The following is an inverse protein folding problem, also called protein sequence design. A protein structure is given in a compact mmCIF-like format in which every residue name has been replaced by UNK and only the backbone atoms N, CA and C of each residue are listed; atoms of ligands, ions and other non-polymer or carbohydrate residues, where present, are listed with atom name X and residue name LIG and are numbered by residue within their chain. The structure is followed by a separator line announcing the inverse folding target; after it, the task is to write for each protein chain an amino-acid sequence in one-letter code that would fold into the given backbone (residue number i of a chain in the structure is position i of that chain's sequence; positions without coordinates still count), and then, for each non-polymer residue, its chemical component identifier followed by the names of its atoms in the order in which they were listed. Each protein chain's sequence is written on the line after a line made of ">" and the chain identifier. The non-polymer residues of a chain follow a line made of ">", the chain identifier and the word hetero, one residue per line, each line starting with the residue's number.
data_IF_707870728594
#
_entry.id   IF_707870728594
#
_cell.length_a   1.000
_cell.length_b   1.000
_cell.length_c   1.000
_cell.angle_alpha   90.00
_cell.angle_beta   90.00
_cell.angle_gamma   90.00
#
_symmetry.space_group_name_H-M   'P 1'
#
loop_
_entity.id
_entity.type
_entity.pdbx_description
1 polymer ?
#
# COMPACT_ATOMS: atom_id res chain seq x y z
N UNK A 1 43.31 37.84 -7.37
CA UNK A 1 42.10 38.61 -6.91
C UNK A 1 40.68 37.97 -8.02
N UNK A 2 39.88 37.58 -7.28
CA UNK A 2 38.80 37.30 -8.32
C UNK A 2 37.23 38.04 -8.31
N UNK A 3 36.37 37.44 -8.95
CA UNK A 3 35.36 38.25 -8.81
C UNK A 3 34.36 37.08 -8.50
N UNK A 4 33.16 37.51 -8.02
CA UNK A 4 32.62 36.17 -7.70
C UNK A 4 31.56 35.43 -8.71
N UNK A 5 31.94 35.54 -9.72
CA UNK A 5 31.43 34.85 -11.33
C UNK A 5 32.43 33.64 -11.21
N UNK A 6 33.95 34.33 -10.75
CA UNK A 6 35.01 33.59 -11.05
C UNK A 6 35.24 32.08 -9.74
N UNK A 7 34.79 33.22 -8.94
CA UNK A 7 34.54 32.74 -7.38
C UNK A 7 33.56 31.08 -7.40
N UNK A 8 32.54 31.49 -8.57
CA UNK A 8 31.57 30.48 -8.23
C UNK A 8 31.71 29.08 -9.43
N UNK A 9 32.48 29.72 -10.41
CA UNK A 9 33.42 29.12 -11.40
C UNK A 9 34.13 27.76 -10.47
N UNK A 10 34.98 27.96 -9.63
CA UNK A 10 36.22 27.47 -9.22
C UNK A 10 36.13 26.53 -7.84
N UNK A 11 34.48 26.52 -7.05
CA UNK A 11 34.01 25.81 -6.42
C UNK A 11 33.17 25.10 -6.99
N UNK A 12 32.73 25.41 -8.35
CA UNK A 12 31.74 24.58 -8.96
C UNK A 12 30.23 24.71 -8.77
N UNK A 13 29.65 26.04 -8.76
CA UNK A 13 28.37 26.49 -8.22
C UNK A 13 28.12 27.37 -8.75
N UNK A 14 26.62 28.09 -8.50
CA UNK A 14 26.22 28.71 -9.72
C UNK A 14 26.09 30.17 -8.75
N UNK A 15 26.49 30.82 -9.40
CA UNK A 15 26.69 32.47 -9.04
C UNK A 15 26.14 33.23 -7.74
N UNK A 16 24.31 32.72 -7.83
CA UNK A 16 23.41 32.59 -7.32
C UNK A 16 23.83 31.98 -5.41
N UNK A 17 24.10 30.45 -5.92
CA UNK A 17 24.56 29.99 -4.64
C UNK A 17 25.74 30.65 -4.24
N UNK A 18 26.89 30.82 -4.74
CA UNK A 18 27.91 31.69 -4.27
C UNK A 18 27.80 32.46 -3.51
N UNK A 19 26.68 33.48 -3.98
CA UNK A 19 26.26 35.09 -3.34
C UNK A 19 25.34 34.72 -1.80
N UNK A 20 24.63 33.42 -1.89
CA UNK A 20 24.23 32.70 -1.00
C UNK A 20 25.11 32.28 0.36
N UNK A 21 26.62 31.71 -0.36
CA UNK A 21 27.28 31.34 0.48
C UNK A 21 27.85 32.28 1.58
N UNK A 22 27.81 33.46 0.90
CA UNK A 22 28.83 34.54 1.30
C UNK A 22 27.49 35.45 2.19
N UNK A 23 26.60 35.36 2.05
CA UNK A 23 25.63 36.12 3.09
C UNK A 23 25.14 35.38 3.87
N UNK A 24 25.14 34.13 4.04
CA UNK A 24 25.39 33.03 5.53
C UNK A 24 26.40 32.71 6.20
N UNK A 25 27.79 33.95 5.63
CA UNK A 25 29.17 34.10 5.81
C UNK A 25 29.78 32.91 6.00
N UNK A 26 29.60 31.54 5.30
CA UNK A 26 30.23 30.59 4.50
C UNK A 26 31.58 31.07 4.53
N UNK A 27 31.54 31.86 3.24
CA UNK A 27 32.56 32.79 2.46
C UNK A 27 32.76 34.07 3.06
N UNK A 28 34.26 34.17 3.76
CA UNK A 28 34.41 35.77 4.26
C UNK A 28 33.94 36.99 3.01
N UNK A 29 33.20 37.64 3.80
CA UNK A 29 32.88 38.68 3.03
C UNK A 29 34.00 39.52 2.25
N UNK A 30 34.53 39.99 0.99
CA UNK A 30 35.66 41.23 0.83
C UNK A 30 35.10 42.13 0.87
N UNK A 31 35.79 43.57 1.10
CA UNK A 31 35.41 44.42 1.06
C UNK A 31 36.09 45.16 0.35
N UNK A 32 36.44 44.97 -0.60
CA UNK A 32 36.57 45.26 -2.05
C UNK A 32 36.07 44.51 -3.35
N UNK A 33 35.20 43.93 -3.33
CA UNK A 33 34.54 42.89 -4.20
C UNK A 33 35.44 42.03 -5.05
N UNK A 34 36.85 42.04 -4.13
CA UNK A 34 38.07 40.34 -4.17
C UNK A 34 38.08 39.47 -3.91
N UNK A 35 37.89 38.65 -4.47
CA UNK A 35 38.01 37.32 -3.24
C UNK A 35 39.38 36.51 -3.83
N UNK A 36 40.14 36.21 -2.94
CA UNK A 36 41.00 35.20 -2.52
C UNK A 36 40.57 33.72 -3.42
N UNK A 37 40.62 32.84 -4.35
CA UNK A 37 40.36 31.86 -4.44
C UNK A 37 40.48 30.71 -3.74
N UNK A 38 41.88 31.19 -2.91
CA UNK A 38 42.48 29.77 -1.77
C UNK A 38 41.82 29.75 -0.84
N UNK A 39 41.18 31.18 0.18
CA UNK A 39 40.94 31.11 0.85
C UNK A 39 39.50 30.83 0.99
N UNK A 40 38.78 31.57 -0.65
CA UNK A 40 37.12 30.78 -0.28
C UNK A 40 36.93 29.14 -0.51
N UNK A 41 38.05 28.90 -1.03
CA UNK A 41 38.24 27.08 -1.22
C UNK A 41 38.07 26.16 -0.39
N UNK A 42 39.46 26.97 0.93
CA UNK A 42 39.54 25.64 2.05
C UNK A 42 37.88 26.15 3.20
N UNK A 43 37.40 27.64 2.91
CA UNK A 43 35.97 27.82 3.62
C UNK A 43 35.04 26.96 3.07
N UNK A 44 34.73 26.81 1.51
CA UNK A 44 33.71 25.95 1.14
C UNK A 44 34.19 23.98 1.55
N UNK A 45 35.37 24.15 1.23
CA UNK A 45 35.59 22.68 2.04
C UNK A 45 35.32 22.00 3.32
N UNK A 46 35.51 23.33 4.31
CA UNK A 46 35.68 22.79 5.48
C UNK A 46 33.93 22.64 5.54
N UNK A 47 33.18 23.57 5.22
CA UNK A 47 31.86 23.71 5.48
C UNK A 47 30.87 22.51 4.92
N UNK A 48 31.47 21.97 3.81
CA UNK A 48 30.89 20.37 3.03
C UNK A 48 31.15 19.37 3.59
N UNK A 49 32.58 19.21 4.82
CA UNK A 49 33.03 19.12 5.41
C UNK A 49 32.33 18.59 7.34
N UNK A 50 31.66 19.54 7.49
CA UNK A 50 30.97 19.91 8.46
C UNK A 50 29.53 19.42 8.06
N UNK A 51 28.82 19.67 6.82
CA UNK A 51 27.76 19.08 6.47
C UNK A 51 27.64 17.80 6.40
N UNK A 52 28.31 17.00 5.95
CA UNK A 52 28.86 16.17 5.75
C UNK A 52 28.81 15.24 7.15
N UNK A 53 29.85 15.64 8.11
CA UNK A 53 29.92 15.02 9.58
C UNK A 53 28.39 15.24 10.38
N UNK A 54 27.85 16.44 9.92
CA UNK A 54 26.25 16.61 10.72
C UNK A 54 25.21 15.49 10.00
N UNK A 55 25.81 15.40 8.70
CA UNK A 55 24.75 13.96 8.40
C UNK A 55 25.23 12.77 8.63
N UNK A 56 26.07 12.52 8.84
CA UNK A 56 27.01 10.87 9.54
C UNK A 56 26.53 11.33 10.88
N UNK A 57 26.43 12.61 11.56
CA UNK A 57 25.72 12.30 12.82
C UNK A 57 24.02 12.57 13.12
N UNK A 58 23.91 12.74 12.16
CA UNK A 58 22.11 12.82 11.86
C UNK A 58 21.85 11.14 11.74
N UNK A 59 22.47 10.47 10.79
CA UNK A 59 22.39 9.35 10.73
C UNK A 59 23.18 8.44 11.92
N UNK A 60 24.08 8.57 12.67
CA UNK A 60 24.87 8.06 13.51
C UNK A 60 23.47 8.32 14.68
N UNK A 61 22.68 6.79 14.43
CA UNK A 61 21.89 6.86 15.57
C UNK A 61 22.18 6.98 17.01
N UNK A 62 22.05 8.02 17.86
CA UNK A 62 22.08 7.60 19.32
C UNK A 62 21.83 6.51 19.65
N UNK A 63 22.11 5.68 20.94
CA UNK A 63 22.01 4.26 21.24
C UNK A 63 20.40 4.37 22.52
N UNK A 64 19.57 4.36 21.45
CA UNK A 64 17.97 3.89 21.58
C UNK A 64 17.29 4.85 21.27
N UNK A 65 17.52 5.39 20.16
CA UNK A 65 16.60 5.81 18.78
C UNK A 65 16.42 4.85 17.70
N UNK A 66 15.58 4.74 16.90
CA UNK A 66 15.30 3.88 15.64
C UNK A 66 15.66 4.43 14.85
N UNK A 67 15.93 3.36 13.11
CA UNK A 67 16.65 3.74 12.52
C UNK A 67 15.09 3.83 11.12
N UNK A 68 14.50 5.50 10.93
CA UNK A 68 13.59 5.17 10.34
C UNK A 68 13.50 4.23 8.66
N UNK A 69 14.68 4.25 8.18
CA UNK A 69 14.88 3.30 7.18
C UNK A 69 15.06 2.07 7.34
N UNK A 70 16.03 1.60 7.84
CA UNK A 70 15.60 0.21 8.79
C UNK A 70 14.28 -0.25 9.39
N UNK A 71 13.77 0.67 9.81
CA UNK A 71 12.45 -0.05 10.03
C UNK A 71 11.32 -0.49 8.92
N UNK A 72 11.82 1.04 7.83
CA UNK A 72 10.69 0.61 6.28
C UNK A 72 11.22 -0.64 5.94
N UNK A 73 12.74 -0.79 5.99
CA UNK A 73 13.10 -2.00 5.32
C UNK A 73 12.46 -3.01 5.41
N UNK A 74 12.24 -3.14 7.24
CA UNK A 74 11.68 -4.60 7.91
C UNK A 74 10.12 -4.75 6.97
N UNK A 75 9.27 -3.83 7.13
CA UNK A 75 8.04 -3.48 7.01
C UNK A 75 7.93 -3.65 5.83
N UNK A 76 8.41 -3.36 4.78
CA UNK A 76 8.66 -3.44 3.48
C UNK A 76 8.66 -5.05 3.16
N UNK A 77 9.74 -5.59 3.81
CA UNK A 77 10.33 -7.52 3.64
C UNK A 77 8.83 -8.02 4.29
N UNK A 78 8.22 -7.84 5.24
CA UNK A 78 7.47 -8.51 6.01
C UNK A 78 6.53 -7.97 5.02
N UNK A 79 5.69 -7.26 4.43
CA UNK A 79 4.88 -6.44 3.67
C UNK A 79 5.21 -7.79 2.38
N UNK A 80 6.09 -7.75 1.80
CA UNK A 80 6.41 -8.23 -0.07
C UNK A 80 6.40 -10.28 0.55
N UNK A 81 6.86 -10.57 2.16
CA UNK A 81 6.28 -12.02 2.02
C UNK A 81 5.19 -12.52 1.83
N UNK A 82 4.02 -11.41 2.61
CA UNK A 82 3.03 -11.06 3.26
C UNK A 82 2.11 -11.37 1.42
N UNK A 83 2.53 -10.84 0.39
CA UNK A 83 2.23 -10.85 -0.84
C UNK A 83 2.32 -11.67 -1.64
N UNK A 84 3.66 -12.47 -1.48
CA UNK A 84 3.72 -13.50 -1.92
C UNK A 84 3.40 -14.96 -1.52
N UNK A 85 2.88 -14.94 -0.52
CA UNK A 85 1.93 -16.04 0.68
C UNK A 85 0.43 -15.80 -0.22
N UNK A 86 -0.02 -14.80 -0.24
CA UNK A 86 -1.23 -14.25 -0.85
C UNK A 86 -1.51 -14.48 -2.41
N UNK A 87 0.06 -14.65 -3.12
CA UNK A 87 -0.12 -15.05 -4.45
C UNK A 87 0.28 -16.23 -4.70
N UNK A 88 0.65 -17.18 -3.55
CA UNK A 88 0.58 -18.61 -3.32
C UNK A 88 -0.87 -19.03 -3.28
N UNK A 89 -1.53 -18.45 -2.30
CA UNK A 89 -2.85 -18.91 -2.04
C UNK A 89 -3.64 -19.11 -3.41
N UNK A 90 -3.65 -18.22 -3.99
CA UNK A 90 -4.78 -17.39 -5.17
C UNK A 90 -4.01 -18.20 -6.54
N UNK A 91 -2.85 -18.78 -6.71
CA UNK A 91 -2.36 -19.63 -7.87
C UNK A 91 -2.75 -21.54 -6.91
N UNK A 92 -3.75 -21.22 -5.86
CA UNK A 92 -4.02 -22.63 -5.30
C UNK A 92 -2.73 -23.58 -4.88
N UNK A 93 -1.69 -23.14 -4.85
CA UNK A 93 -0.48 -24.12 -4.17
C UNK A 93 -0.57 -23.91 -2.98
N UNK A 94 -1.29 -23.14 -1.90
CA UNK A 94 -1.73 -23.40 -0.73
C UNK A 94 -3.01 -23.29 -0.44
N UNK A 95 -3.47 -23.94 0.50
CA UNK A 95 -4.81 -24.48 1.14
C UNK A 95 -5.03 -24.42 2.18
N UNK A 96 -5.79 -24.08 2.98
CA UNK A 96 -6.25 -24.01 4.67
C UNK A 96 -5.62 -25.69 5.38
N UNK A 97 -5.41 -26.09 6.04
CA UNK A 97 -5.34 -27.72 6.31
C UNK A 97 -6.97 -27.92 6.88
N UNK A 98 -7.14 -27.03 7.62
CA UNK A 98 -8.63 -27.75 8.19
C UNK A 98 -9.49 -27.70 6.90
N UNK A 99 -9.71 -26.77 6.08
CA UNK A 99 -10.35 -27.16 4.70
C UNK A 99 -9.99 -28.27 4.05
N UNK A 100 -8.69 -28.68 4.17
CA UNK A 100 -8.64 -29.90 3.50
C UNK A 100 -9.33 -30.98 3.97
N UNK A 101 -8.70 -30.86 5.46
CA UNK A 101 -9.29 -31.97 6.35
C UNK A 101 -11.03 -32.36 6.26
N UNK A 102 -11.80 -30.70 5.95
CA UNK A 102 -12.93 -31.00 5.99
C UNK A 102 -13.24 -31.89 4.03
N UNK A 103 -12.82 -31.55 3.40
CA UNK A 103 -12.93 -32.09 2.11
C UNK A 103 -12.94 -33.52 1.65
N UNK A 104 -11.64 -33.65 2.63
CA UNK A 104 -11.18 -35.17 2.77
C UNK A 104 -13.00 -36.24 3.41
N UNK A 105 -12.90 -35.15 4.60
CA UNK A 105 -13.82 -36.17 5.55
C UNK A 105 -15.54 -36.41 4.64
N UNK A 106 -15.72 -35.44 4.15
CA UNK A 106 -16.97 -34.83 3.40
C UNK A 106 -16.65 -36.07 2.04
N UNK A 107 -15.75 -35.97 1.42
CA UNK A 107 -15.25 -37.24 0.51
C UNK A 107 -15.37 -38.74 0.85
N UNK A 108 -14.66 -39.22 2.05
CA UNK A 108 -14.77 -40.53 2.90
C UNK A 108 -16.63 -40.50 3.08
N UNK A 109 -17.34 -39.43 3.55
CA UNK A 109 -18.45 -39.70 4.40
C UNK A 109 -19.60 -39.69 3.21
N UNK A 110 -19.39 -39.02 1.94
CA UNK A 110 -20.30 -39.89 0.54
C UNK A 110 -19.94 -41.28 0.14
N UNK A 111 -18.55 -41.53 -0.04
CA UNK A 111 -18.29 -42.57 -0.17
C UNK A 111 -18.84 -43.68 0.83
N UNK A 112 -19.08 -43.83 2.00
CA UNK A 112 -19.48 -45.23 3.10
C UNK A 112 -21.25 -44.45 2.57
N UNK A 113 -21.78 -43.43 2.74
CA UNK A 113 -23.24 -43.59 2.55
C UNK A 113 -23.45 -44.49 0.86
N UNK A 114 -22.89 -44.05 -0.11
CA UNK A 114 -23.04 -45.00 -1.04
C UNK A 114 -22.60 -46.62 -1.43
N UNK A 115 -21.96 -46.80 -1.02
CA UNK A 115 -21.57 -48.33 -0.50
C UNK A 115 -22.09 -49.15 0.33
N UNK A 116 -23.06 -48.52 1.39
CA UNK A 116 -23.77 -48.74 2.20
C UNK A 116 -25.60 -48.71 1.38
N UNK A 117 -25.62 -48.12 0.29
CA UNK A 117 -26.75 -48.08 -0.16
C UNK A 117 -26.81 -49.31 -1.45
N UNK A 118 -26.05 -50.00 -1.65
CA UNK A 118 -25.61 -50.93 -2.84
C UNK A 118 -26.31 -51.77 -1.93
N UNK A 119 -26.39 -52.79 -0.73
CA UNK A 119 -27.11 -53.53 -0.61
C UNK A 119 -28.73 -53.80 -0.72
N UNK A 120 -29.04 -52.58 -0.48
CA UNK A 120 -30.76 -52.19 -0.30
C UNK A 120 -31.12 -52.11 -1.39
N UNK A 121 -30.42 -51.82 -2.54
CA UNK A 121 -31.16 -51.82 -4.07
C UNK A 121 -30.98 -53.07 -4.89
N UNK A 122 -29.68 -53.44 -4.38
CA UNK A 122 -29.29 -54.92 -5.10
C UNK A 122 -30.12 -56.35 -4.47
N UNK A 123 -30.74 -56.26 -2.86
CA UNK A 123 -31.46 -56.88 -2.26
C UNK A 123 -32.85 -57.58 -3.07
N UNK A 124 -33.93 -56.81 -3.71
CA UNK A 124 -34.72 -56.48 -4.31
C UNK A 124 -34.53 -57.38 -5.50
N UNK A 125 -33.49 -57.23 -6.64
CA UNK A 125 -33.07 -57.56 -7.83
C UNK A 125 -32.57 -58.88 -7.91
N UNK A 126 -32.40 -59.54 -6.28
CA UNK A 126 -31.93 -60.38 -6.41
C UNK A 126 -32.90 -62.15 -5.85
N UNK A 127 -33.89 -61.46 -4.91
CA UNK A 127 -34.50 -62.18 -4.22
C UNK A 127 -35.76 -62.76 -5.36
N UNK A 128 -35.58 -64.53 -5.15
CA UNK A 128 -35.99 -65.33 -6.58
C UNK A 128 -35.06 -65.80 -7.49
N UNK A 129 -33.77 -65.52 -7.73
CA UNK A 129 -32.93 -65.63 -8.35
C UNK A 129 -32.44 -66.98 -8.23
N UNK A 130 -32.01 -67.78 -8.88
CA UNK A 130 -31.33 -69.11 -8.66
C UNK A 130 -30.07 -68.97 -9.27
N UNK A 131 -29.67 -68.41 -10.29
CA UNK A 131 -28.64 -68.88 -10.81
C UNK A 131 -27.14 -67.40 -10.26
N UNK A 132 -26.09 -68.13 -9.67
CA UNK A 132 -25.16 -67.43 -8.97
C UNK A 132 -24.22 -66.48 -10.08
N UNK A 133 -24.21 -66.66 -11.41
CA UNK A 133 -23.76 -65.72 -12.20
C UNK A 133 -24.93 -64.92 -12.61
N UNK A 134 -26.06 -64.66 -12.86
CA UNK A 134 -27.02 -63.20 -12.57
C UNK A 134 -26.39 -62.74 -11.67
N UNK A 135 -26.62 -63.05 -10.26
CA UNK A 135 -26.36 -62.54 -8.60
C UNK A 135 -25.49 -61.94 -9.05
N UNK A 136 -23.98 -62.09 -9.03
CA UNK A 136 -22.76 -62.02 -9.24
C UNK A 136 -22.87 -60.87 -10.72
N UNK A 137 -23.21 -60.66 -11.14
CA UNK A 137 -23.14 -59.81 -12.47
C UNK A 137 -24.26 -58.46 -12.24
N UNK A 138 -25.02 -58.74 -11.62
CA UNK A 138 -26.12 -57.74 -10.61
C UNK A 138 -25.06 -56.99 -9.98
N UNK A 139 -24.80 -57.46 -8.97
CA UNK A 139 -23.67 -57.36 -7.94
C UNK A 139 -22.60 -56.24 -8.22
N UNK A 140 -21.88 -56.73 -9.15
CA UNK A 140 -20.62 -55.87 -10.15
C UNK A 140 -21.31 -54.75 -10.63
N UNK A 141 -22.24 -55.15 -11.80
CA UNK A 141 -22.38 -54.21 -12.36
C UNK A 141 -23.29 -52.93 -11.17
N UNK A 142 -23.84 -52.70 -9.81
CA UNK A 142 -24.09 -52.06 -9.05
C UNK A 142 -22.90 -51.24 -8.67
N UNK A 143 -21.79 -52.17 -8.38
CA UNK A 143 -20.68 -51.50 -7.78
C UNK A 143 -20.17 -50.44 -9.07
N UNK A 144 -19.76 -51.03 -10.16
CA UNK A 144 -19.22 -50.20 -11.50
C UNK A 144 -20.20 -48.56 -11.02
N UNK A 145 -21.37 -49.00 -10.91
CA UNK A 145 -22.54 -48.18 -11.26
C UNK A 145 -22.14 -46.49 -9.88
N UNK A 146 -22.00 -47.19 -8.59
CA UNK A 146 -21.55 -46.71 -7.62
C UNK A 146 -20.06 -46.29 -7.62
N UNK A 147 -19.04 -46.25 -8.27
CA UNK A 147 -17.99 -46.16 -8.53
C UNK A 147 -17.82 -45.01 -9.44
N UNK A 148 -18.73 -45.15 -10.61
CA UNK A 148 -19.02 -44.27 -11.54
C UNK A 148 -19.30 -42.80 -10.97
N UNK A 149 -20.32 -43.04 -10.20
CA UNK A 149 -21.12 -41.86 -9.08
C UNK A 149 -19.82 -41.35 -8.61
N UNK A 150 -19.44 -42.32 -7.88
CA UNK A 150 -18.16 -41.68 -6.83
C UNK A 150 -17.27 -40.64 -7.61
N UNK A 151 -16.51 -41.41 -8.80
CA UNK A 151 -15.74 -40.70 -9.89
C UNK A 151 -16.23 -39.40 -10.51
N UNK A 152 -17.54 -39.15 -10.61
CA UNK A 152 -18.00 -38.46 -11.10
C UNK A 152 -18.42 -36.92 -10.24
N UNK A 153 -18.46 -37.14 -8.89
CA UNK A 153 -18.00 -36.44 -7.57
C UNK A 153 -17.36 -35.61 -8.07
N UNK A 154 -17.38 -34.18 -8.14
CA UNK A 154 -16.00 -33.53 -8.07
C UNK A 154 -16.42 -32.70 -6.63
N UNK A 155 -15.00 -33.07 -5.84
CA UNK A 155 -14.85 -32.77 -4.43
C UNK A 155 -14.80 -30.76 -4.63
N UNK A 156 -16.34 -30.45 -5.31
CA UNK A 156 -16.11 -28.97 -5.82
C UNK A 156 -17.30 -28.61 -4.55
N UNK A 157 -17.17 -28.81 -3.24
CA UNK A 157 -17.60 -28.08 -1.92
C UNK A 157 -16.85 -27.35 -1.72
N UNK A 158 -15.38 -27.08 -2.09
CA UNK A 158 -14.22 -26.25 -1.97
C UNK A 158 -14.38 -25.23 -2.59
N UNK A 159 -15.01 -24.49 -1.78
CA UNK A 159 -15.58 -22.99 -2.15
C UNK A 159 -14.23 -22.94 -1.41
N UNK A 160 -13.46 -22.39 -2.44
CA UNK A 160 -12.47 -21.29 -1.60
C UNK A 160 -12.83 -19.74 -1.82
N UNK A 161 -13.96 -19.88 -0.35
CA UNK A 161 -13.41 -18.46 -0.40
C UNK A 161 -12.51 -17.76 -0.28
N UNK A 162 -11.99 -16.63 -1.42
CA UNK A 162 -10.71 -16.23 -0.99
C UNK A 162 -11.20 -15.27 0.51
N UNK A 163 -10.06 -14.87 1.39
CA UNK A 163 -9.99 -13.94 2.04
C UNK A 163 -10.43 -12.92 1.72
N UNK A 164 -12.05 -12.60 1.36
CA UNK A 164 -12.52 -11.40 0.85
C UNK A 164 -12.57 -10.52 2.37
N UNK A 165 -11.95 -9.42 1.89
CA UNK A 165 -12.86 -8.44 1.44
C UNK A 165 -13.57 -8.03 2.22
N UNK A 166 -13.83 -8.82 3.93
CA UNK A 166 -14.27 -8.04 5.20
C UNK A 166 -13.51 -6.65 5.03
N UNK A 167 -13.97 -5.88 4.63
CA UNK A 167 -14.41 -4.53 4.95
C UNK A 167 -14.52 -4.33 6.48
N UNK A 168 -13.36 -4.74 7.49
CA UNK A 168 -13.06 -4.99 8.73
C UNK A 168 -11.94 -4.31 8.70
N UNK A 169 -12.94 -2.35 8.47
CA UNK A 169 -12.63 -1.32 9.80
C UNK A 169 -11.43 -0.98 10.03
N UNK A 170 -10.29 -0.54 9.03
CA UNK A 170 -9.60 0.01 9.14
C UNK A 170 -10.04 1.61 9.89
N UNK A 171 -10.84 1.12 10.97
CA UNK A 171 -11.15 2.52 12.02
C UNK A 171 -10.43 2.19 12.84
N UNK A 172 -9.09 2.16 12.31
CA UNK A 172 -7.72 3.02 12.97
C UNK A 172 -7.34 4.31 13.76
N UNK A 173 -7.97 5.11 14.43
CA UNK A 173 -7.35 6.27 14.98
C UNK A 173 -7.59 7.27 14.11
N UNK A 174 -8.84 8.17 14.69
CA UNK A 174 -8.32 9.68 14.68
C UNK A 174 -7.44 9.63 15.90
N UNK A 175 -6.15 10.24 15.20
CA UNK A 175 -5.16 11.18 16.06
C UNK A 175 -4.65 12.22 15.15
N UNK A 176 -5.38 12.43 14.78
CA UNK A 176 -5.53 14.53 13.70
C UNK A 176 -5.59 15.41 15.34
N UNK A 177 -4.52 15.33 15.78
CA UNK A 177 -4.84 16.75 16.49
C UNK A 177 -5.55 17.97 15.65
N UNK A 178 -6.66 18.52 16.04
CA UNK A 178 -6.85 19.61 14.97
C UNK A 178 -5.97 20.83 14.56
N UNK A 179 -5.93 20.95 13.83
CA UNK A 179 -5.09 22.22 12.76
C UNK A 179 -6.39 23.33 12.79
N UNK A 180 -5.98 24.12 13.29
CA UNK A 180 -6.51 25.60 14.06
C UNK A 180 -6.11 26.05 12.21
N UNK A 181 -7.00 25.97 11.14
CA UNK A 181 -7.04 26.12 9.70
C UNK A 181 -7.21 27.32 9.80
N UNK A 182 -6.57 28.49 10.43
CA UNK A 182 -7.47 30.26 10.25
C UNK A 182 -7.05 30.73 8.27
N UNK A 183 -8.30 30.89 7.70
CA UNK A 183 -7.41 30.82 6.56
C UNK A 183 -6.77 32.06 6.04
N UNK A 184 -5.66 32.23 6.16
CA UNK A 184 -4.57 33.32 5.98
C UNK A 184 -4.90 34.12 4.89
N UNK A 185 -6.20 33.95 4.42
CA UNK A 185 -6.61 35.17 2.69
C UNK A 185 -6.32 36.69 3.22
N UNK A 186 -5.30 37.32 2.14
CA UNK A 186 -4.96 38.88 2.22
C UNK A 186 -6.64 39.44 2.04
N UNK A 187 -7.01 40.24 2.62
CA UNK A 187 -8.08 41.06 3.15
C UNK A 187 -8.24 41.75 1.79
N UNK A 188 -8.96 41.45 0.48
CA UNK A 188 -8.98 42.49 -0.18
C UNK A 188 -9.89 43.40 0.11
N UNK A 189 -9.39 44.90 0.09
CA UNK A 189 -10.05 46.07 0.15
C UNK A 189 -11.75 46.27 -0.51
N UNK A 190 -12.70 46.15 0.30
CA UNK A 190 -13.97 46.70 -0.19
C UNK A 190 -13.71 47.48 -0.64
N UNK A 191 -14.23 47.53 -2.14
CA UNK A 191 -14.91 49.00 -3.31
C UNK A 191 -15.58 50.04 -2.23
N UNK A 192 -15.29 51.20 -2.28
CA UNK A 192 -15.97 52.37 -1.66
C UNK A 192 -17.13 52.56 -2.96
N UNK A 193 -18.59 52.49 -2.20
CA UNK A 193 -19.69 53.01 -2.63
C UNK A 193 -19.71 54.61 -3.25
N UNK A 194 -19.64 54.28 -4.56
CA UNK A 194 -19.47 55.85 -5.35
C UNK A 194 -21.07 56.49 -4.41
N UNK A 195 -21.02 57.87 -4.02
CA UNK A 195 -22.00 58.63 -3.47
C UNK A 195 -23.33 58.81 -4.90
N UNK A 196 -24.02 58.54 -5.13
CA UNK A 196 -24.97 58.86 -6.07
C UNK A 196 -25.54 60.73 -5.89
N UNK A 197 -24.88 61.51 -7.17
CA UNK A 197 -25.42 62.85 -7.10
C UNK A 197 -27.00 62.76 -7.21
N UNK A 198 -27.42 62.92 -6.22
CA UNK A 198 -29.29 63.82 -6.09
C UNK A 198 -29.57 64.75 -7.51
N UNK A 199 -30.23 64.28 -8.29
CA UNK A 199 -30.71 65.33 -9.30
C UNK A 199 -31.83 65.94 -8.79
N UNK A 200 -31.74 67.12 -9.01
CA UNK A 200 -32.19 68.57 -8.34
C UNK A 200 -34.08 68.31 -8.73
N UNK A 201 -35.10 68.09 -7.84
CA UNK A 201 -36.39 68.48 -8.72
C UNK A 201 -36.59 69.92 -9.23
N UNK A 202 -36.91 69.53 -10.82
CA UNK A 202 -37.24 71.03 -11.29
C UNK A 202 -38.97 71.00 -11.20
N UNK A 203 -39.10 71.99 -10.83
CA UNK A 203 -41.02 72.40 -10.21
C UNK A 203 -41.24 72.70 -11.89
N UNK A 204 -42.31 71.92 -12.00
CA UNK A 204 -43.01 72.20 -13.83
C UNK A 204 -44.08 73.51 -13.14
N UNK A 205 -44.25 74.86 -14.33
CA UNK A 205 -45.45 75.81 -13.63
C UNK A 205 -46.64 75.23 -14.47
N UNK A 206 -47.63 75.38 -13.89
CA UNK A 206 -48.28 75.69 -15.07
C UNK A 206 -50.16 76.09 -14.12
N UNK A 207 -50.11 77.61 -13.67
CA UNK A 207 -51.29 78.04 -13.84
C UNK A 207 -51.06 79.91 -13.52
#
# INVERSE_FOLDING_TARGET
>A
MATIAEVAEHIDVNTRTAADLVARGVITKSTRSSYDLDTVRLEYIRHIREVAAGREAAQAVPPGKIDGEQERARKDKEAADRLELQNAVTRGELAPLSEMVSAVTSAFARVRAKILTIPSKVAPLIVGETSTVVVRDVVKNEIHNALEELAGTRLRDWTFSPPGDSEELLEGSDTSAGSDDKRMGRQGKTPKSGSVCRTRKVANSSR
#
